data_IF_767437810765
#
_entry.id   IF_767437810765
#
_cell.length_a   1.000
_cell.length_b   1.000
_cell.length_c   1.000
_cell.angle_alpha   90.00
_cell.angle_beta   90.00
_cell.angle_gamma   90.00
#
_symmetry.space_group_name_H-M   'P 1'
#
loop_
_entity.id
_entity.type
_entity.pdbx_description
1 polymer ?
#
# COMPACT_ATOMS: atom_id res chain seq x y z
N UNK A 1 -21.18 3.87 36.23
CA UNK A 1 -20.58 4.61 35.63
C UNK A 1 -19.27 4.25 36.33
N UNK A 2 -18.04 3.92 35.19
CA UNK A 2 -16.66 3.58 35.76
C UNK A 2 -16.36 5.06 35.47
N UNK A 3 -15.35 5.36 36.48
CA UNK A 3 -14.63 6.90 36.53
C UNK A 3 -13.48 7.09 35.30
N UNK A 4 -13.26 8.36 35.07
CA UNK A 4 -12.17 8.18 34.01
C UNK A 4 -11.00 7.66 34.67
N UNK A 5 -9.69 6.95 33.73
CA UNK A 5 -8.55 6.66 34.29
C UNK A 5 -7.91 7.75 34.70
N UNK A 6 -6.72 7.47 35.38
CA UNK A 6 -5.72 8.64 35.13
C UNK A 6 -5.38 9.39 34.00
N UNK A 7 -4.06 10.15 34.09
CA UNK A 7 -3.64 10.93 32.97
C UNK A 7 -2.70 10.03 32.65
N UNK A 8 -1.90 9.09 33.42
CA UNK A 8 -1.29 7.71 32.86
C UNK A 8 -1.73 7.02 32.10
N UNK A 9 -2.62 6.40 32.30
CA UNK A 9 -3.51 5.21 31.94
C UNK A 9 -4.16 5.62 30.33
N UNK A 10 -4.77 7.10 30.56
CA UNK A 10 -4.64 8.03 28.88
C UNK A 10 -3.99 7.74 27.76
N UNK A 11 -2.96 8.35 28.47
CA UNK A 11 -1.38 8.46 28.10
C UNK A 11 -1.49 7.13 27.12
N UNK A 12 -0.77 6.17 27.92
CA UNK A 12 -0.61 5.01 27.60
C UNK A 12 -2.04 4.05 26.28
N UNK A 13 -3.17 4.55 26.81
CA UNK A 13 -4.17 4.19 25.50
C UNK A 13 -3.75 4.68 24.67
N UNK A 14 -3.74 6.49 24.40
CA UNK A 14 -3.09 7.35 23.29
C UNK A 14 -1.74 6.79 22.22
N UNK A 15 -0.92 5.97 23.33
CA UNK A 15 0.14 5.04 22.86
C UNK A 15 0.35 4.02 22.04
N UNK A 16 -0.89 3.52 22.53
CA UNK A 16 -1.23 1.82 22.15
C UNK A 16 -2.32 2.10 20.48
N UNK A 17 -2.92 3.11 20.56
CA UNK A 17 -3.78 3.87 19.66
C UNK A 17 -2.61 3.80 18.24
N UNK A 18 -1.38 4.74 18.82
CA UNK A 18 -0.76 4.98 17.75
C UNK A 18 -0.03 4.25 17.13
N UNK A 19 0.45 3.50 17.75
CA UNK A 19 0.90 2.28 17.57
C UNK A 19 0.22 1.09 16.56
N UNK A 20 -0.88 1.01 17.08
CA UNK A 20 -1.95 -0.04 16.19
C UNK A 20 -2.30 0.66 14.97
N UNK A 21 -1.98 2.37 15.17
CA UNK A 21 -2.58 3.49 13.68
C UNK A 21 -1.21 2.95 13.03
N UNK A 22 -0.15 3.22 13.37
CA UNK A 22 0.82 3.09 12.08
C UNK A 22 0.98 1.65 12.10
N UNK A 23 0.84 0.28 12.47
CA UNK A 23 0.58 -0.95 11.99
C UNK A 23 -0.50 -0.74 11.15
N UNK A 24 -1.49 -0.40 10.88
CA UNK A 24 -2.53 -0.09 9.88
C UNK A 24 -2.27 0.53 8.60
N UNK A 25 -1.44 1.69 8.72
CA UNK A 25 -0.46 2.12 7.57
C UNK A 25 0.09 1.53 6.38
N UNK A 26 1.32 1.12 7.89
CA UNK A 26 2.26 0.10 7.32
C UNK A 26 1.88 -1.47 6.43
N UNK A 27 0.61 -1.79 7.23
CA UNK A 27 0.15 -3.07 5.93
C UNK A 27 -0.66 -2.48 5.36
N UNK A 28 -0.72 -1.64 5.05
CA UNK A 28 -1.99 -1.10 3.69
C UNK A 28 -1.03 -0.67 2.93
N UNK A 29 -0.20 -0.01 3.29
CA UNK A 29 1.11 0.28 2.32
C UNK A 29 1.86 -1.00 1.69
N UNK A 30 2.16 -2.05 2.30
CA UNK A 30 2.42 -3.06 2.07
C UNK A 30 1.44 -3.50 1.05
N UNK A 31 0.24 -3.78 1.16
CA UNK A 31 -0.63 -4.78 0.61
C UNK A 31 -1.31 -3.97 -0.34
N UNK A 32 -1.18 -2.71 -0.48
CA UNK A 32 -1.14 -1.65 -1.62
C UNK A 32 0.06 -2.02 -2.51
N UNK A 33 1.29 -2.16 -2.24
CA UNK A 33 2.44 -2.46 -3.26
C UNK A 33 2.47 -3.48 -3.78
N UNK A 34 2.03 -4.94 -3.35
CA UNK A 34 2.19 -6.26 -3.92
C UNK A 34 0.89 -6.79 -4.54
N UNK A 35 -0.03 -5.92 -4.43
CA UNK A 35 -1.63 -5.68 -5.35
C UNK A 35 -0.60 -5.10 -6.53
N UNK A 36 -0.36 -3.77 -6.41
CA UNK A 36 0.19 -3.17 -7.95
C UNK A 36 1.21 -3.55 -8.30
N UNK A 37 1.86 -4.65 -7.85
CA UNK A 37 3.13 -5.43 -8.35
C UNK A 37 2.75 -6.63 -9.03
N UNK A 38 1.68 -7.01 -8.66
CA UNK A 38 1.07 -8.30 -9.20
C UNK A 38 0.39 -7.81 -10.15
N UNK A 39 -0.67 -7.14 -10.02
CA UNK A 39 -1.08 -5.78 -11.82
C UNK A 39 -0.14 -5.67 -12.72
N UNK A 40 1.05 -5.44 -12.04
CA UNK A 40 1.89 -4.87 -13.57
C UNK A 40 2.14 -6.35 -14.10
N UNK A 41 2.80 -7.77 -13.60
CA UNK A 41 2.48 -8.62 -13.93
C UNK A 41 1.52 -9.18 -15.05
N UNK A 42 0.26 -9.01 -14.11
CA UNK A 42 -0.72 -8.97 -15.20
C UNK A 42 -1.17 -8.33 -16.46
N UNK A 43 -0.57 -7.11 -16.35
CA UNK A 43 -0.96 -6.84 -17.35
C UNK A 43 -0.68 -6.80 -18.76
N UNK A 44 0.83 -7.53 -18.57
CA UNK A 44 1.85 -7.96 -19.52
C UNK A 44 1.14 -9.04 -20.30
N UNK A 45 0.29 -10.08 -19.64
CA UNK A 45 0.57 -11.52 -19.98
C UNK A 45 0.07 -11.73 -21.57
N UNK A 46 -0.60 -10.54 -22.24
CA UNK A 46 -1.47 -10.58 -23.42
C UNK A 46 -1.09 -9.10 -23.83
N UNK A 47 -1.57 -9.24 -25.56
CA UNK A 47 -2.58 -7.69 -26.19
C UNK A 47 -3.77 -7.55 -25.55
N UNK A 48 -3.55 -6.42 -24.39
CA UNK A 48 -4.67 -5.95 -24.61
C UNK A 48 -5.58 -5.87 -22.84
N UNK A 49 -3.92 -7.09 -22.37
CA UNK A 49 -4.39 -7.26 -20.94
C UNK A 49 -4.76 -6.20 -19.45
N UNK A 50 -4.15 -5.17 -20.30
CA UNK A 50 -4.64 -3.83 -19.71
C UNK A 50 -5.53 -3.37 -19.46
N UNK A 51 -6.43 -3.61 -20.89
CA UNK A 51 -7.50 -3.25 -21.01
C UNK A 51 -8.55 -3.39 -19.64
N UNK A 52 -8.57 -5.29 -19.72
CA UNK A 52 -9.26 -6.41 -19.11
C UNK A 52 -8.96 -6.02 -18.20
N UNK A 53 -7.82 -6.05 -16.98
CA UNK A 53 -7.46 -5.39 -15.83
C UNK A 53 -7.99 -3.89 -14.94
N UNK A 54 -8.51 -2.78 -16.33
CA UNK A 54 -8.72 -1.93 -16.04
C UNK A 54 -10.35 -1.99 -15.59
N UNK A 55 -11.11 -3.26 -16.69
CA UNK A 55 -12.86 -3.83 -16.81
C UNK A 55 -12.71 -4.62 -15.65
N UNK A 56 -11.94 -5.61 -15.21
CA UNK A 56 -12.02 -6.28 -13.91
C UNK A 56 -11.96 -5.31 -12.59
N UNK A 57 -10.96 -4.33 -12.72
CA UNK A 57 -10.95 -3.53 -11.80
C UNK A 57 -11.91 -2.27 -11.30
N UNK A 58 -13.08 -1.76 -12.65
CA UNK A 58 -13.35 -0.83 -12.70
C UNK A 58 -12.94 0.43 -12.49
N UNK A 59 -11.70 0.57 -13.31
CA UNK A 59 -11.16 1.50 -13.37
C UNK A 59 -10.56 1.70 -14.63
N UNK A 60 -10.00 3.41 -14.95
CA UNK A 60 -9.41 3.53 -16.23
C UNK A 60 -8.47 3.01 -16.43
N UNK A 61 -8.25 2.50 -17.59
CA UNK A 61 -6.86 1.87 -18.35
C UNK A 61 -5.68 2.51 -17.85
N UNK A 62 -5.44 3.84 -18.16
CA UNK A 62 -4.51 4.78 -17.71
C UNK A 62 -4.39 4.66 -16.06
N UNK A 63 -5.30 4.56 -15.41
CA UNK A 63 -4.94 4.34 -13.88
C UNK A 63 -4.14 3.15 -13.37
N UNK A 64 -4.71 2.12 -13.98
CA UNK A 64 -3.41 0.96 -14.22
C UNK A 64 -2.07 1.32 -14.42
N UNK A 65 -2.13 1.97 -15.27
CA UNK A 65 -0.52 2.22 -15.55
C UNK A 65 -0.21 3.17 -14.86
N UNK A 66 -0.67 4.15 -14.45
CA UNK A 66 0.05 4.97 -13.18
C UNK A 66 0.52 4.76 -11.92
N UNK A 67 -0.85 3.50 -11.78
CA UNK A 67 -0.51 3.10 -10.20
C UNK A 67 0.60 1.65 -10.16
N UNK A 68 0.72 0.89 -11.36
CA UNK A 68 1.84 0.01 -11.85
C UNK A 68 3.27 0.52 -11.89
N UNK A 69 3.37 1.98 -12.66
CA UNK A 69 4.02 3.09 -12.66
C UNK A 69 4.78 3.25 -11.27
N UNK A 70 3.91 3.76 -10.09
CA UNK A 70 4.31 4.01 -9.17
C UNK A 70 4.64 3.09 -7.93
N UNK A 71 4.16 1.54 -8.05
CA UNK A 71 4.22 0.63 -7.18
C UNK A 71 5.73 0.06 -8.07
N UNK A 72 6.07 0.06 -9.03
CA UNK A 72 7.22 -0.73 -9.79
C UNK A 72 8.13 -0.73 -9.72
N UNK A 73 8.39 0.72 -9.47
CA UNK A 73 9.91 1.36 -9.16
C UNK A 73 10.47 1.11 -7.90
N UNK A 74 9.34 0.50 -7.19
CA UNK A 74 10.23 -0.17 -5.51
C UNK A 74 11.44 -1.26 -5.46
N UNK A 75 11.23 -1.62 -6.57
CA UNK A 75 12.03 -3.32 -6.81
C UNK A 75 13.37 -2.17 -7.65
N UNK A 76 13.49 -1.17 -7.78
CA UNK A 76 14.85 -0.66 -8.63
C UNK A 76 15.69 -0.29 -7.52
N UNK A 77 16.37 -1.14 -6.78
CA UNK A 77 17.71 -0.88 -6.25
C UNK A 77 17.93 0.20 -5.29
N UNK A 78 18.16 -0.29 -3.79
CA UNK A 78 19.08 0.80 -3.05
C UNK A 78 20.60 0.64 -3.06
N UNK A 79 20.99 -0.40 -3.75
CA UNK A 79 22.63 -1.56 -4.47
C UNK A 79 23.27 -0.13 -5.25
N UNK A 80 23.18 1.12 -5.44
CA UNK A 80 24.54 1.59 -6.05
C UNK A 80 24.54 3.34 -5.62
N UNK A 81 24.82 3.20 -4.48
CA UNK A 81 26.24 4.29 -4.35
C UNK A 81 26.93 4.04 -2.98
N UNK A 82 27.76 3.24 -3.26
CA UNK A 82 29.68 3.22 -2.48
C UNK A 82 30.59 3.43 -3.67
N UNK A 83 30.95 4.35 -4.20
CA UNK A 83 31.94 4.44 -4.85
C UNK A 83 32.45 5.82 -4.93
#
# INVERSE_FOLDING_TARGET
MTPRPDEKARAELRALVAKASQRRESERERVETEFWQEIDRLQKSYHGAQQDVADALGVKRNQVLRQTKRYGSADQDPAADNG
#
